data_IF_091458741522
#
_entry.id   IF_091458741522
#
_cell.length_a   1.000
_cell.length_b   1.000
_cell.length_c   1.000
_cell.angle_alpha   90.00
_cell.angle_beta   90.00
_cell.angle_gamma   90.00
#
_symmetry.space_group_name_H-M   'P 1'
#
loop_
_entity.id
_entity.type
_entity.pdbx_description
1 polymer ?
#
# COMPACT_ATOMS: atom_id res chain seq x y z
N UNK A 1 11.72 21.90 16.00
CA UNK A 1 11.33 19.86 16.20
C UNK A 1 10.70 19.26 14.85
N UNK A 2 12.26 18.35 14.30
CA UNK A 2 11.27 17.80 13.03
C UNK A 2 10.59 16.38 13.06
N UNK A 3 9.35 16.71 13.14
CA UNK A 3 8.63 15.52 13.63
C UNK A 3 9.36 14.22 12.70
N UNK A 4 9.26 12.99 13.51
CA UNK A 4 9.67 11.69 12.90
C UNK A 4 8.99 11.11 11.82
N UNK A 5 9.85 11.01 10.99
CA UNK A 5 8.93 10.76 9.34
C UNK A 5 7.66 9.42 9.91
N UNK A 6 8.04 8.49 10.22
CA UNK A 6 7.05 7.65 11.05
C UNK A 6 5.75 8.04 11.37
N UNK A 7 5.63 9.33 12.06
CA UNK A 7 4.70 10.07 12.79
C UNK A 7 3.98 10.75 12.03
N UNK A 8 4.57 11.54 11.04
CA UNK A 8 3.84 11.67 9.95
C UNK A 8 3.64 10.95 8.91
N UNK A 9 4.00 9.79 8.42
CA UNK A 9 2.99 9.06 7.60
C UNK A 9 2.24 8.71 8.67
N UNK A 10 2.00 8.26 10.22
CA UNK A 10 0.82 7.47 10.83
C UNK A 10 -0.31 8.81 10.15
N UNK A 11 -0.02 9.94 11.00
CA UNK A 11 -0.71 10.93 10.93
C UNK A 11 -1.91 11.20 9.49
N UNK A 12 -0.93 11.11 8.39
CA UNK A 12 -1.32 11.34 6.78
C UNK A 12 -2.66 10.27 6.51
N UNK A 13 -1.68 8.63 7.06
CA UNK A 13 -2.56 7.78 6.70
C UNK A 13 -3.89 7.62 7.58
N UNK A 14 -3.82 8.16 9.12
CA UNK A 14 -5.07 8.48 9.52
C UNK A 14 -5.98 9.71 8.99
N UNK A 15 -5.47 10.67 8.50
CA UNK A 15 -6.52 11.36 7.71
C UNK A 15 -7.23 11.10 6.52
N UNK A 16 -6.51 10.11 6.18
CA UNK A 16 -6.95 9.51 4.50
C UNK A 16 -8.33 8.24 5.38
N UNK A 17 -7.59 7.75 6.41
CA UNK A 17 -8.75 6.84 6.95
C UNK A 17 -9.75 7.62 7.31
N UNK A 18 -10.13 8.16 7.98
CA UNK A 18 -11.03 9.57 8.14
C UNK A 18 -12.16 10.20 7.13
N UNK A 19 -11.14 10.48 6.20
CA UNK A 19 -11.36 10.80 4.64
C UNK A 19 -12.07 9.95 3.63
N UNK A 20 -11.76 8.84 3.50
CA UNK A 20 -12.37 7.97 2.69
C UNK A 20 -12.22 6.44 3.04
N UNK A 21 -12.68 6.21 4.33
CA UNK A 21 -12.20 4.83 4.96
C UNK A 21 -11.34 4.13 4.54
N UNK A 22 -10.95 3.19 5.42
CA UNK A 22 -10.38 2.47 5.93
C UNK A 22 -9.67 1.65 4.61
N UNK A 23 -11.06 0.63 4.26
CA UNK A 23 -11.26 -0.10 2.50
C UNK A 23 -10.90 0.27 1.26
N UNK A 24 -10.92 1.48 1.51
CA UNK A 24 -10.81 2.27 -0.28
C UNK A 24 -8.82 2.56 0.16
N UNK A 25 -8.50 3.15 1.45
CA UNK A 25 -6.88 3.72 1.93
C UNK A 25 -6.38 2.29 1.43
N UNK A 26 -6.45 1.31 1.72
CA UNK A 26 -6.13 -0.13 1.78
C UNK A 26 -6.26 -0.57 0.14
N UNK A 27 -7.22 -0.55 -0.43
CA UNK A 27 -7.34 -0.54 -1.10
C UNK A 27 -6.47 -0.23 -2.54
N UNK A 28 -6.44 1.35 -2.68
CA UNK A 28 -5.49 2.51 -2.75
C UNK A 28 -4.12 2.20 -3.01
N UNK A 29 -3.27 1.36 -1.22
CA UNK A 29 -2.43 1.21 -1.41
C UNK A 29 -1.79 -0.61 -1.87
N UNK A 30 -2.71 -1.28 -2.08
CA UNK A 30 -2.77 -2.67 -2.58
C UNK A 30 -2.42 -1.70 -4.66
N UNK A 31 -3.85 -1.08 -4.89
CA UNK A 31 -2.91 -0.83 -6.15
C UNK A 31 -1.95 -0.30 -6.41
N UNK A 32 -1.58 0.89 -5.48
CA UNK A 32 0.08 1.56 -5.78
C UNK A 32 1.09 -0.09 -5.83
N UNK A 33 1.08 -0.73 -4.96
CA UNK A 33 2.18 -1.57 -4.70
C UNK A 33 2.13 -2.61 -6.37
N UNK A 34 1.03 -3.12 -6.57
CA UNK A 34 0.70 -3.73 -7.97
C UNK A 34 1.25 -3.29 -9.49
N UNK A 35 1.43 -1.10 -9.27
CA UNK A 35 2.09 -0.66 -10.15
C UNK A 35 3.50 -0.58 -9.78
N UNK A 36 3.69 -0.30 -8.68
CA UNK A 36 4.59 -0.20 -8.51
C UNK A 36 5.39 -1.75 -9.12
N UNK A 37 5.30 -2.77 -8.60
CA UNK A 37 5.75 -4.26 -9.03
C UNK A 37 5.41 -4.15 -10.64
N UNK A 38 4.81 -3.54 -11.41
CA UNK A 38 4.98 -3.58 -12.91
C UNK A 38 6.02 -2.48 -13.41
N UNK A 39 6.31 -1.15 -12.20
CA UNK A 39 7.24 -0.98 -13.14
C UNK A 39 8.81 -1.45 -12.85
N UNK A 40 8.80 -2.09 -11.44
CA UNK A 40 9.99 -2.74 -11.51
C UNK A 40 10.42 -3.63 -12.42
N UNK A 41 9.44 -4.33 -12.40
CA UNK A 41 9.75 -5.47 -13.58
C UNK A 41 10.06 -5.33 -15.03
N UNK A 42 9.70 -3.95 -15.47
CA UNK A 42 10.00 -3.35 -16.64
C UNK A 42 11.73 -2.79 -16.35
N UNK A 43 12.29 -2.32 -15.63
CA UNK A 43 13.03 -1.97 -14.96
C UNK A 43 14.41 -3.09 -14.82
N UNK A 44 13.74 -4.15 -14.95
CA UNK A 44 14.73 -5.61 -14.21
C UNK A 44 15.16 -5.86 -12.77
N UNK A 45 14.42 -5.07 -11.96
CA UNK A 45 14.68 -4.96 -10.61
C UNK A 45 13.83 -6.33 -10.09
N UNK A 46 14.05 -7.36 -10.29
CA UNK A 46 13.11 -8.76 -10.29
C UNK A 46 12.74 -8.93 -8.63
N UNK A 47 14.02 -8.99 -7.73
CA UNK A 47 13.01 -9.23 -6.12
C UNK A 47 11.86 -7.96 -5.57
N UNK A 48 12.79 -6.68 -6.07
CA UNK A 48 12.26 -5.33 -5.40
C UNK A 48 10.56 -5.52 -6.31
N UNK A 49 9.98 -5.71 -7.32
CA UNK A 49 9.31 -5.89 -8.13
C UNK A 49 8.45 -7.45 -7.15
N UNK A 50 9.05 -8.30 -6.89
CA UNK A 50 7.83 -9.95 -6.49
C UNK A 50 7.88 -9.34 -4.77
N UNK A 51 8.35 -8.05 -4.72
CA UNK A 51 8.26 -7.62 -2.76
C UNK A 51 7.27 -6.58 -3.19
N UNK A 52 7.10 -5.14 -3.87
CA UNK A 52 6.09 -4.82 -4.17
C UNK A 52 4.58 -5.89 -4.48
N UNK A 53 4.87 -6.79 -5.10
CA UNK A 53 3.60 -7.85 -5.82
C UNK A 53 3.11 -8.53 -4.11
N UNK A 54 3.98 -9.13 -3.63
CA UNK A 54 3.66 -9.46 -2.66
C UNK A 54 2.64 -9.27 -1.39
N UNK A 55 3.50 -7.71 -1.06
CA UNK A 55 2.82 -7.02 -0.14
C UNK A 55 1.28 -6.41 -0.83
N UNK A 56 1.17 -5.93 -1.97
CA UNK A 56 -0.37 -5.57 -2.90
C UNK A 56 -0.98 -6.37 -2.74
N UNK A 57 -0.66 -8.46 -3.30
CA UNK A 57 -1.58 -9.46 -2.67
C UNK A 57 -1.84 -9.33 -1.74
N UNK A 58 -1.02 -9.26 -0.66
CA UNK A 58 -1.19 -9.44 1.06
C UNK A 58 -2.16 -8.44 1.67
N UNK A 59 -2.12 -6.84 0.77
CA UNK A 59 -3.62 -6.32 1.37
C UNK A 59 -4.64 -6.76 0.79
N UNK A 60 -4.83 -7.21 -0.36
CA UNK A 60 -6.02 -7.44 -1.03
C UNK A 60 -6.31 -9.09 -0.51
N UNK A 61 -5.53 -9.11 0.24
CA UNK A 61 -6.41 -10.55 1.21
C UNK A 61 -7.17 -10.09 2.10
N UNK A 62 -6.38 -9.16 2.91
CA UNK A 62 -6.93 -8.70 3.90
C UNK A 62 -8.87 -7.72 3.43
N UNK A 63 -8.59 -7.10 2.28
CA UNK A 63 -9.87 -6.36 1.74
C UNK A 63 -11.00 -7.49 1.48
N UNK A 64 -10.33 -8.64 0.94
CA UNK A 64 -11.18 -9.66 0.59
C UNK A 64 -11.63 -10.39 1.58
N UNK A 65 -11.30 -10.66 2.93
CA UNK A 65 -11.53 -11.02 3.96
C UNK A 65 -12.50 -10.41 4.51
N UNK A 66 -12.79 -9.21 4.72
CA UNK A 66 -13.96 -8.36 5.16
C UNK A 66 -15.45 -8.38 4.05
N UNK A 67 -14.96 -9.10 3.19
CA UNK A 67 -16.46 -9.40 1.85
C UNK A 67 -16.91 -10.78 2.48
N UNK A 68 -16.19 -11.31 3.38
CA UNK A 68 -16.69 -13.12 3.72
C UNK A 68 -17.60 -12.92 5.33
#
# INVERSE_FOLDING_TARGET
MVEPKDEKLTHSLNLLIEEHGLKSVIQGLASHCHKEAEFLKKDRSTDLAKNWQKTGESLQGIIDSWGT
#
